data_IF_135673948623
#
_entry.id   IF_135673948623
#
_cell.length_a   1.000
_cell.length_b   1.000
_cell.length_c   1.000
_cell.angle_alpha   90.00
_cell.angle_beta   90.00
_cell.angle_gamma   90.00
#
_symmetry.space_group_name_H-M   'P 1'
#
loop_
_entity.id
_entity.type
_entity.pdbx_description
1 polymer ?
#
# COMPACT_ATOMS: atom_id res chain seq x y z
N UNK A 1 18.79 13.51 2.81
CA UNK A 1 17.42 12.80 3.34
C UNK A 1 16.86 12.78 2.47
N UNK A 2 16.78 11.30 1.57
CA UNK A 2 16.63 11.06 0.63
C UNK A 2 16.21 9.83 0.37
N UNK A 3 15.45 8.94 1.36
CA UNK A 3 15.09 7.17 1.57
C UNK A 3 13.94 7.32 2.50
N UNK A 4 13.17 7.88 2.83
CA UNK A 4 11.97 7.62 3.93
C UNK A 4 10.63 7.34 3.07
N UNK A 5 10.33 8.34 2.09
CA UNK A 5 9.28 8.05 1.37
C UNK A 5 9.67 7.25 -0.02
N UNK A 6 10.32 7.73 -0.29
CA UNK A 6 10.86 5.53 -1.29
C UNK A 6 10.97 4.69 -0.66
N UNK A 7 11.34 4.48 0.64
CA UNK A 7 11.61 3.26 0.75
C UNK A 7 9.88 2.78 1.41
N UNK A 8 8.85 3.62 2.14
CA UNK A 8 7.41 3.23 2.10
C UNK A 8 6.88 3.17 0.79
N UNK A 9 6.98 3.93 -0.68
CA UNK A 9 6.21 3.44 -1.56
C UNK A 9 7.17 2.49 -2.30
N UNK A 10 8.23 2.42 -2.51
CA UNK A 10 8.79 0.89 -2.85
C UNK A 10 8.52 -0.34 -2.27
N UNK A 11 8.74 0.05 -1.33
CA UNK A 11 7.95 -0.86 -0.25
C UNK A 11 6.64 -1.40 -0.08
N UNK A 12 6.15 -0.98 -1.03
CA UNK A 12 4.67 -1.38 -1.90
C UNK A 12 4.35 -2.10 -2.95
N UNK A 13 5.53 -2.28 -3.84
CA UNK A 13 5.84 -2.78 -5.26
C UNK A 13 6.50 -3.68 -5.16
N UNK A 14 7.03 -4.80 -3.83
CA UNK A 14 7.15 -6.27 -3.47
C UNK A 14 6.59 -6.75 -2.83
N UNK A 15 5.18 -6.94 -2.89
CA UNK A 15 4.39 -8.03 -2.11
C UNK A 15 4.59 -8.83 -3.10
N UNK A 16 5.67 -10.06 -3.20
CA UNK A 16 5.88 -11.11 -3.57
C UNK A 16 4.78 -12.23 -2.98
N UNK A 17 3.83 -12.52 -4.01
CA UNK A 17 2.86 -13.35 -4.06
C UNK A 17 3.29 -14.68 -3.69
N UNK A 18 2.73 -14.78 -2.20
CA UNK A 18 2.30 -16.51 -1.78
C UNK A 18 0.73 -16.24 -0.51
N UNK A 19 -0.27 -15.62 -1.39
CA UNK A 19 -1.57 -16.40 -0.88
C UNK A 19 -2.24 -18.16 -1.27
N UNK A 20 -0.77 -18.66 -0.24
CA UNK A 20 -0.84 -19.89 -0.52
C UNK A 20 -1.07 -20.88 -2.00
N UNK A 21 -0.31 -21.09 -2.52
CA UNK A 21 -0.09 -22.35 -3.71
C UNK A 21 0.55 -23.17 -2.67
N UNK A 22 -0.80 -24.52 -2.30
CA UNK A 22 -0.65 -25.59 -1.27
C UNK A 22 -1.69 -26.44 -2.24
N UNK A 23 -0.69 -27.71 -2.44
CA UNK A 23 -1.38 -28.88 -2.56
C UNK A 23 -2.20 -29.67 -1.77
N UNK A 24 -3.56 -30.42 -1.82
CA UNK A 24 -4.35 -30.57 -1.10
C UNK A 24 -4.02 -31.47 0.15
N UNK A 25 -3.69 -30.88 1.00
CA UNK A 25 -3.69 -31.66 2.58
C UNK A 25 -4.92 -31.74 3.03
N UNK A 26 -4.99 -33.25 3.49
CA UNK A 26 -6.30 -33.74 4.05
C UNK A 26 -6.51 -33.22 5.45
N UNK A 27 -7.04 -31.64 5.09
CA UNK A 27 -7.83 -30.64 6.17
C UNK A 27 -9.01 -31.18 6.32
N UNK A 28 -10.04 -30.98 6.94
CA UNK A 28 -11.07 -30.70 7.87
C UNK A 28 -12.14 -29.97 6.57
N UNK A 29 -12.82 -29.75 5.91
CA UNK A 29 -13.81 -29.20 5.22
C UNK A 29 -13.53 -27.61 5.34
N UNK A 30 -13.23 -26.69 6.24
CA UNK A 30 -13.41 -26.11 6.80
C UNK A 30 -11.96 -25.53 6.85
N UNK A 31 -11.00 -25.90 6.89
CA UNK A 31 -9.41 -25.64 6.17
C UNK A 31 -9.34 -25.14 5.06
N UNK A 32 -10.05 -26.49 3.87
CA UNK A 32 -9.78 -26.19 2.49
C UNK A 32 -10.89 -25.18 1.79
N UNK A 33 -11.84 -24.60 2.93
CA UNK A 33 -12.48 -23.65 2.95
C UNK A 33 -11.81 -21.94 3.32
N UNK A 34 -11.14 -22.10 4.45
CA UNK A 34 -10.24 -21.03 4.51
C UNK A 34 -8.95 -20.70 3.53
N UNK A 35 -8.59 -21.95 3.00
CA UNK A 35 -7.50 -21.75 1.86
C UNK A 35 -7.93 -20.96 0.84
N UNK A 36 -9.39 -21.32 -0.08
CA UNK A 36 -9.53 -20.86 -0.93
C UNK A 36 -10.29 -19.26 -0.38
N UNK A 37 -10.67 -18.85 0.59
CA UNK A 37 -11.15 -17.66 0.57
C UNK A 37 -9.61 -16.88 0.57
N UNK A 38 -8.90 -17.20 1.85
CA UNK A 38 -7.49 -16.10 1.44
C UNK A 38 -6.79 -16.33 0.03
N UNK A 39 -6.89 -17.51 -1.31
CA UNK A 39 -6.31 -17.31 -2.20
C UNK A 39 -7.64 -16.33 -3.03
N UNK A 40 -8.96 -16.35 -2.98
CA UNK A 40 -9.63 -15.67 -3.36
C UNK A 40 -9.37 -14.21 -3.17
N UNK A 41 -8.40 -14.17 -2.28
CA UNK A 41 -7.75 -12.49 -2.20
C UNK A 41 -6.82 -12.10 -2.86
N UNK A 42 -6.23 -12.98 -3.74
CA UNK A 42 -5.15 -13.11 -4.20
C UNK A 42 -5.23 -11.76 -5.11
N UNK A 43 -6.30 -11.80 -6.35
CA UNK A 43 -6.64 -10.47 -7.45
C UNK A 43 -6.67 -9.19 -6.87
N UNK A 44 -6.84 -9.21 -5.67
CA UNK A 44 -7.38 -7.92 -4.70
C UNK A 44 -6.08 -7.38 -4.38
N UNK A 45 -4.94 -8.39 -3.98
CA UNK A 45 -3.62 -8.03 -3.29
C UNK A 45 -3.21 -7.30 -4.85
N UNK A 46 -3.10 -8.26 -6.19
CA UNK A 46 -2.34 -7.74 -7.07
C UNK A 46 -3.11 -6.56 -7.86
N UNK A 47 -4.08 -6.39 -7.85
CA UNK A 47 -4.46 -4.73 -7.99
C UNK A 47 -4.44 -3.62 -6.84
N UNK A 48 -4.14 -4.06 -6.14
CA UNK A 48 -3.84 -3.16 -4.62
C UNK A 48 -1.95 -2.96 -4.98
N UNK A 49 -1.76 -3.93 -5.48
CA UNK A 49 0.09 -3.48 -5.75
C UNK A 49 0.01 -2.47 -7.32
N UNK A 50 -0.62 -3.13 -7.94
CA UNK A 50 -1.00 -2.06 -9.13
C UNK A 50 -0.97 -0.75 -9.37
N UNK A 51 -2.24 -0.69 -8.53
CA UNK A 51 -2.46 0.96 -7.80
C UNK A 51 -0.92 1.26 -7.15
N UNK A 52 -0.26 1.34 -6.06
CA UNK A 52 0.72 1.45 -5.84
C UNK A 52 2.02 1.69 -6.77
N UNK A 53 2.12 0.49 -7.82
CA UNK A 53 3.34 0.89 -8.52
C UNK A 53 2.69 2.53 -9.55
N UNK A 54 1.57 2.64 -9.82
CA UNK A 54 1.08 3.78 -10.43
C UNK A 54 1.39 5.31 -9.73
N UNK A 55 0.87 5.02 -7.99
CA UNK A 55 1.52 5.67 -6.87
C UNK A 55 2.65 6.03 -6.79
N UNK A 56 3.69 5.60 -7.38
CA UNK A 56 4.92 5.58 -7.40
C UNK A 56 5.31 6.24 -8.71
N UNK A 57 4.82 6.24 -9.90
CA UNK A 57 5.32 6.48 -11.00
C UNK A 57 4.58 8.64 -10.74
N UNK A 58 3.64 8.42 -10.30
CA UNK A 58 3.17 9.64 -9.99
C UNK A 58 3.94 10.26 -9.02
N UNK A 59 4.67 9.59 -7.75
CA UNK A 59 5.08 10.66 -6.74
C UNK A 59 6.81 10.76 -7.71
N UNK A 60 7.42 10.13 -8.52
CA UNK A 60 8.55 10.56 -9.11
C UNK A 60 8.18 11.18 -10.35
N UNK A 61 7.00 11.76 -11.17
CA UNK A 61 7.00 13.03 -11.56
C UNK A 61 6.59 14.38 -10.62
N UNK A 62 5.99 14.32 -9.63
CA UNK A 62 5.74 15.37 -8.65
C UNK A 62 7.47 15.75 -8.62
N UNK A 63 8.31 14.46 -7.81
CA UNK A 63 9.57 15.56 -7.87
C UNK A 63 10.06 15.89 -8.95
N UNK A 64 10.14 15.91 -10.48
CA UNK A 64 10.44 16.32 -11.66
C UNK A 64 9.95 17.75 -11.93
N UNK A 65 8.43 17.78 -11.17
CA UNK A 65 7.62 19.12 -11.74
C UNK A 65 8.87 20.66 -11.38
N UNK A 66 9.04 21.65 -12.47
CA UNK A 66 9.16 22.74 -12.94
C UNK A 66 8.76 23.51 -11.16
N UNK A 67 9.67 24.90 -10.85
CA UNK A 67 9.12 25.93 -9.85
C UNK A 67 8.78 26.85 -11.16
N UNK A 68 7.46 26.77 -11.51
CA UNK A 68 6.78 27.46 -12.45
C UNK A 68 5.29 27.07 -12.65
N UNK A 69 4.33 27.86 -13.44
CA UNK A 69 2.80 27.96 -13.21
C UNK A 69 2.37 26.38 -14.04
N UNK A 70 3.26 25.71 -15.10
CA UNK A 70 3.25 24.71 -15.71
C UNK A 70 3.06 23.55 -14.66
N UNK A 71 4.41 23.75 -14.29
CA UNK A 71 4.37 22.48 -13.33
C UNK A 71 3.99 22.45 -11.97
N UNK A 72 3.42 23.88 -10.95
CA UNK A 72 2.19 24.48 -10.23
C UNK A 72 0.93 23.03 -10.69
N UNK A 73 0.62 23.75 -12.39
CA UNK A 73 -1.11 22.89 -12.96
C UNK A 73 -0.52 21.50 -12.96
N UNK A 74 0.06 21.04 -13.20
CA UNK A 74 0.73 19.19 -13.27
C UNK A 74 0.53 18.95 -12.05
N UNK A 75 1.35 19.84 -10.90
CA UNK A 75 1.20 19.33 -9.42
C UNK A 75 -0.10 18.95 -9.07
N UNK A 76 -1.26 20.00 -9.29
CA UNK A 76 -2.23 19.63 -9.23
C UNK A 76 -3.11 18.44 -9.40
N UNK A 77 -2.96 18.15 -10.53
CA UNK A 77 -3.18 17.18 -11.44
C UNK A 77 -2.86 15.91 -11.06
N UNK A 78 -1.61 15.88 -11.08
CA UNK A 78 -0.69 14.45 -10.21
C UNK A 78 -0.85 14.24 -9.26
N UNK A 79 -0.63 15.53 -8.17
CA UNK A 79 -1.06 14.98 -6.59
C UNK A 79 -3.13 14.80 -6.82
N UNK A 80 -3.65 14.97 -7.71
CA UNK A 80 -5.16 13.89 -7.49
C UNK A 80 -5.06 12.71 -8.00
N UNK A 81 -4.57 12.37 -8.99
CA UNK A 81 -3.99 11.27 -9.22
C UNK A 81 -3.74 9.94 -8.89
N UNK A 82 -2.62 10.30 -7.74
CA UNK A 82 -2.17 10.10 -6.71
C UNK A 82 -2.91 9.73 -5.46
N UNK A 83 -3.92 10.68 -5.21
CA UNK A 83 -4.69 10.42 -4.07
C UNK A 83 -5.86 9.55 -4.72
N UNK A 84 -5.93 9.21 -5.79
CA UNK A 84 -6.85 8.24 -6.33
C UNK A 84 -6.34 6.92 -6.54
N UNK A 85 -5.25 6.63 -7.06
CA UNK A 85 -4.38 5.19 -6.75
C UNK A 85 -3.93 5.46 -5.60
N UNK A 86 -3.83 5.48 -4.29
CA UNK A 86 -3.54 5.31 -3.07
C UNK A 86 -5.45 4.92 -2.71
N UNK A 87 -6.28 5.39 -2.20
CA UNK A 87 -7.38 4.86 -2.77
C UNK A 87 -8.01 3.67 -2.89
N UNK A 88 -8.01 3.55 -4.35
CA UNK A 88 -7.99 2.55 -5.02
C UNK A 88 -6.82 1.37 -4.34
N UNK A 89 -5.93 1.58 -4.66
CA UNK A 89 -4.80 0.47 -3.74
C UNK A 89 -5.44 0.06 -2.19
N UNK A 90 -6.26 0.99 -1.60
CA UNK A 90 -6.36 0.94 -0.14
C UNK A 90 -7.74 0.14 -0.03
N UNK A 91 -8.63 0.04 -0.74
CA UNK A 91 -9.66 -0.81 -1.32
C UNK A 91 -9.43 -2.04 -1.14
N UNK A 92 -8.69 -1.99 -2.12
CA UNK A 92 -8.03 -4.08 -2.53
C UNK A 92 -7.63 -4.19 -1.33
N UNK A 93 -6.42 -3.63 -0.76
CA UNK A 93 -6.15 -4.11 0.46
C UNK A 93 -7.23 -4.48 1.60
N UNK A 94 -8.54 -3.90 1.51
CA UNK A 94 -8.82 -3.74 2.55
C UNK A 94 -9.85 -5.06 2.33
N UNK A 95 -10.29 -5.58 1.01
CA UNK A 95 -11.23 -6.56 0.14
C UNK A 95 -10.42 -7.97 0.73
N UNK A 96 -9.14 -7.54 0.91
CA UNK A 96 -8.22 -8.91 1.33
C UNK A 96 -8.17 -8.42 2.42
N UNK A 97 -8.28 -8.07 3.87
CA UNK A 97 -8.75 -7.74 4.79
C UNK A 97 -9.97 -9.00 5.42
N UNK A 98 -11.28 -8.42 4.46
CA UNK A 98 -12.37 -8.56 4.62
C UNK A 98 -11.97 -9.88 4.59
N UNK A 99 -11.33 -10.92 3.36
CA UNK A 99 -11.61 -12.13 3.11
C UNK A 99 -10.20 -12.75 4.61
N UNK A 100 -9.72 -12.30 4.65
CA UNK A 100 -8.91 -12.99 5.66
C UNK A 100 -9.44 -13.04 7.50
N UNK A 101 -10.47 -11.79 7.73
CA UNK A 101 -11.61 -11.99 8.82
C UNK A 101 -12.74 -13.20 8.43
N UNK A 102 -13.15 -13.54 7.22
CA UNK A 102 -14.12 -14.81 6.76
C UNK A 102 -12.81 -15.89 6.83
N UNK A 103 -11.90 -15.85 6.85
CA UNK A 103 -11.45 -17.28 6.68
C UNK A 103 -10.87 -17.89 8.26
N UNK A 104 -10.89 -16.65 9.29
CA UNK A 104 -10.87 -16.17 10.40
C UNK A 104 -11.80 -16.90 11.16
N UNK A 105 -12.93 -17.31 10.97
CA UNK A 105 -14.41 -17.92 11.25
C UNK A 105 -14.58 -19.19 11.15
N UNK A 106 -13.73 -19.81 10.50
CA UNK A 106 -13.48 -21.30 9.92
C UNK A 106 -12.61 -22.03 10.90
N UNK A 107 -12.64 -22.95 11.11
CA UNK A 107 -12.09 -24.25 11.92
C UNK A 107 -10.60 -24.67 11.46
N UNK A 108 -9.48 -23.75 11.93
CA UNK A 108 -8.35 -24.28 10.98
C UNK A 108 -7.55 -24.66 12.10
N UNK A 109 -6.41 -25.02 11.70
CA UNK A 109 -5.35 -25.87 12.18
C UNK A 109 -4.43 -24.38 13.07
N UNK A 110 -4.22 -24.38 14.06
CA UNK A 110 -3.39 -23.27 15.03
C UNK A 110 -2.37 -22.55 14.25
N UNK A 111 -1.60 -23.29 13.32
CA UNK A 111 -0.52 -22.91 13.00
C UNK A 111 -0.94 -21.68 11.63
N UNK A 112 -1.98 -22.23 10.50
CA UNK A 112 -2.71 -22.11 9.56
C UNK A 112 -3.06 -20.64 10.19
N UNK A 113 -3.83 -20.64 11.61
CA UNK A 113 -4.63 -19.23 12.18
C UNK A 113 -3.47 -18.58 12.35
N UNK A 114 -2.44 -18.73 12.78
CA UNK A 114 -0.99 -17.87 12.80
C UNK A 114 -0.88 -16.79 11.72
N UNK A 115 -0.77 -17.49 10.47
CA UNK A 115 -0.54 -17.34 9.39
C UNK A 115 -1.19 -16.29 8.80
N UNK A 116 -2.84 -16.34 9.15
CA UNK A 116 -3.86 -15.70 8.70
C UNK A 116 -3.60 -14.84 9.36
N UNK A 117 -2.99 -14.22 10.51
CA UNK A 117 -2.97 -12.63 11.57
C UNK A 117 -1.64 -12.54 11.31
N UNK A 118 -0.78 -13.02 10.65
CA UNK A 118 0.48 -12.15 9.90
C UNK A 118 0.38 -11.68 8.74
N UNK A 119 -0.44 -12.31 7.45
CA UNK A 119 -0.80 -11.62 7.01
C UNK A 119 -1.93 -10.36 6.81
N UNK A 120 -2.89 -10.54 7.76
CA UNK A 120 -3.62 -9.32 8.27
C UNK A 120 -2.90 -8.45 8.82
N UNK A 121 -2.14 -8.57 9.69
CA UNK A 121 -1.20 -7.18 10.15
C UNK A 121 -0.51 -6.80 8.98
N UNK A 122 0.05 -7.70 8.12
CA UNK A 122 0.84 -7.17 7.17
C UNK A 122 0.07 -5.98 6.41
N UNK A 123 -1.35 -6.37 5.70
CA UNK A 123 -2.54 -5.67 5.25
C UNK A 123 -3.04 -4.27 5.62
N UNK A 124 -3.30 -4.45 7.15
CA UNK A 124 -3.40 -3.62 7.83
C UNK A 124 -2.40 -2.49 7.69
N UNK A 125 -1.26 -2.65 7.82
CA UNK A 125 0.02 -1.99 7.55
C UNK A 125 -0.10 -1.39 6.39
N UNK A 126 -0.25 -1.99 5.23
CA UNK A 126 -0.21 -1.24 4.08
C UNK A 126 -1.41 -0.18 3.82
N UNK A 127 -2.84 -1.01 4.50
CA UNK A 127 -4.09 0.29 4.01
C UNK A 127 -3.63 1.39 5.39
N UNK A 128 -3.27 0.98 6.40
CA UNK A 128 -3.01 2.68 7.20
C UNK A 128 -1.45 3.41 6.29
N UNK A 129 -1.02 3.10 5.69
CA UNK A 129 0.27 3.42 4.69
C UNK A 129 -0.54 3.95 3.30
N UNK A 130 -1.26 3.37 2.72
CA UNK A 130 -2.33 3.96 1.77
C UNK A 130 -2.99 5.00 1.93
N UNK A 131 -3.76 4.93 3.03
CA UNK A 131 -4.71 6.43 3.99
C UNK A 131 -3.68 7.62 3.95
N UNK A 132 -2.29 7.32 4.66
CA UNK A 132 -1.80 8.38 5.12
C UNK A 132 -1.44 9.02 3.88
N UNK A 133 -1.21 8.51 2.97
CA UNK A 133 -0.19 8.79 1.22
C UNK A 133 -1.47 9.56 1.00
N UNK A 134 -3.00 9.08 0.91
CA UNK A 134 -3.65 9.64 0.17
C UNK A 134 -4.08 11.15 0.85
N UNK A 135 -4.46 11.09 2.50
CA UNK A 135 -4.09 12.78 2.86
C UNK A 135 -2.77 13.47 2.54
N UNK A 136 -1.74 12.83 2.33
CA UNK A 136 -1.17 13.50 2.03
C UNK A 136 -1.14 14.01 0.50
N UNK A 137 -1.75 13.17 -0.09
CA UNK A 137 -1.34 13.85 -1.84
C UNK A 137 -2.30 14.57 -2.16
N UNK A 138 -3.93 15.08 -0.85
CA UNK A 138 -4.57 16.01 -1.10
C UNK A 138 -4.07 16.98 -0.39
N UNK A 139 -3.14 17.26 0.46
CA UNK A 139 -2.51 17.91 0.71
C UNK A 139 -1.73 18.89 0.13
N UNK A 140 -1.00 18.19 -0.74
CA UNK A 140 -0.02 18.20 -1.78
C UNK A 140 -0.94 18.69 -3.17
N UNK A 141 -2.04 18.51 -3.36
CA UNK A 141 -2.96 19.24 -4.30
C UNK A 141 -3.53 20.38 -3.78
N UNK A 142 -4.07 20.80 -3.03
CA UNK A 142 -4.24 22.19 -1.79
C UNK A 142 -2.91 23.00 -2.38
N UNK A 143 -1.70 22.74 -1.55
CA UNK A 143 -0.47 23.05 -1.62
C UNK A 143 -0.04 23.84 -3.19
N UNK A 144 -0.09 22.58 -4.18
CA UNK A 144 0.20 23.63 -5.63
C UNK A 144 -1.25 24.42 -6.11
N UNK A 145 -2.67 23.44 -5.53
CA UNK A 145 -3.93 25.15 -6.24
C UNK A 145 -3.60 26.23 -5.71
N UNK A 146 -3.11 26.25 -4.11
CA UNK A 146 -2.62 27.11 -3.80
C UNK A 146 -1.76 28.88 -4.42
N UNK A 147 -0.87 27.56 -4.17
CA UNK A 147 0.65 28.66 -5.42
C UNK A 147 0.17 29.16 -6.61
N UNK A 148 -0.67 28.51 -7.21
CA UNK A 148 -1.10 29.17 -8.98
C UNK A 148 -1.87 30.41 -8.62
N UNK A 149 -2.12 31.02 -7.40
CA UNK A 149 -2.74 32.79 -7.46
C UNK A 149 -1.48 33.22 -6.82
N UNK A 150 -0.13 32.92 -6.73
CA UNK A 150 0.57 33.87 -5.65
C UNK A 150 1.87 34.32 -6.55
N UNK A 151 2.58 34.53 -5.69
CA UNK A 151 4.47 35.45 -6.34
C UNK A 151 4.81 34.06 -6.06
N UNK A 152 6.36 34.31 -6.68
CA UNK A 152 7.48 33.58 -6.44
C UNK A 152 8.06 33.38 -5.12
N UNK A 153 7.76 34.03 -4.08
CA UNK A 153 8.06 33.58 -2.88
C UNK A 153 7.29 33.15 -2.29
N UNK A 154 6.24 32.59 -2.41
CA UNK A 154 5.18 31.90 -1.91
C UNK A 154 5.14 29.74 -2.50
N UNK A 155 5.12 30.37 -3.51
CA UNK A 155 5.74 28.61 -4.48
C UNK A 155 6.84 28.56 -3.78
N UNK A 156 8.37 28.75 -3.52
CA UNK A 156 9.30 28.28 -2.70
C UNK A 156 9.14 27.84 -1.48
N UNK A 157 8.01 28.62 -0.64
CA UNK A 157 7.45 27.85 0.45
C UNK A 157 6.21 26.80 0.31
N UNK A 158 5.39 26.86 -0.93
CA UNK A 158 5.05 26.04 -1.28
C UNK A 158 6.09 24.15 -1.53
N UNK A 159 6.60 24.98 -2.37
CA UNK A 159 7.40 23.72 -2.70
C UNK A 159 8.34 23.05 -1.54
N UNK A 160 8.60 23.88 -0.39
CA UNK A 160 9.24 22.84 0.54
C UNK A 160 8.23 23.01 1.70
N UNK A 161 6.56 23.05 1.68
CA UNK A 161 5.87 22.72 2.63
C UNK A 161 5.77 21.35 1.78
N UNK A 162 5.63 21.07 0.26
CA UNK A 162 5.27 19.92 -0.22
C UNK A 162 6.42 18.74 -0.05
N UNK A 163 7.80 19.38 0.46
CA UNK A 163 9.15 18.60 0.29
C UNK A 163 9.00 18.06 1.65
N UNK A 164 8.37 18.83 2.83
CA UNK A 164 8.33 18.53 4.19
C UNK A 164 7.54 17.21 4.55
N UNK A 165 6.21 17.22 3.53
CA UNK A 165 5.13 16.61 3.87
C UNK A 165 5.34 15.16 3.44
N UNK A 166 6.52 14.88 2.06
CA UNK A 166 7.32 13.58 1.85
C UNK A 166 8.15 13.12 3.07
N UNK A 167 7.89 13.79 4.05
CA UNK A 167 9.36 13.37 4.98
C UNK A 167 8.80 12.65 6.19
N UNK A 168 7.87 12.92 6.74
CA UNK A 168 6.73 12.45 7.40
C UNK A 168 6.00 10.99 7.78
N UNK A 169 6.37 10.39 6.42
CA UNK A 169 6.13 8.96 6.20
C UNK A 169 6.45 7.94 7.25
N UNK A 170 7.63 8.12 7.69
CA UNK A 170 8.77 7.13 8.41
C UNK A 170 8.14 6.75 9.98
N UNK A 171 6.91 6.80 10.05
CA UNK A 171 6.28 6.21 11.20
C UNK A 171 5.24 4.85 10.93
N UNK A 172 4.90 3.73 9.82
CA UNK A 172 3.94 3.10 10.02
C UNK A 172 5.59 1.97 9.98
N UNK A 173 4.68 0.88 10.02
CA UNK A 173 4.77 -0.77 10.26
C UNK A 173 5.39 -0.90 8.85
N UNK A 174 7.05 -1.54 8.58
CA UNK A 174 6.88 -1.97 7.04
C UNK A 174 6.66 -3.17 6.76
N UNK A 175 5.46 -2.99 6.06
CA UNK A 175 4.49 -3.86 5.75
C UNK A 175 4.96 -4.87 4.78
N UNK A 176 6.28 -4.41 4.15
CA UNK A 176 6.63 -5.73 3.39
C UNK A 176 7.21 -6.79 3.94
N UNK A 177 8.21 -6.32 5.18
CA UNK A 177 8.68 -7.34 5.84
C UNK A 177 7.94 -8.11 6.71
N UNK A 178 6.62 -7.44 7.39
CA UNK A 178 5.41 -7.76 7.67
C UNK A 178 5.18 -9.29 6.57
N UNK A 179 4.49 -8.39 5.82
CA UNK A 179 4.19 -9.79 4.31
C UNK A 179 5.46 -10.84 3.95
N UNK A 180 6.92 -10.48 4.16
CA UNK A 180 7.83 -11.23 3.90
C UNK A 180 8.38 -12.13 5.25
N UNK A 181 7.73 -11.83 6.21
CA UNK A 181 7.55 -12.79 7.66
C UNK A 181 6.43 -13.76 7.17
N UNK A 182 5.54 -13.26 6.93
CA UNK A 182 4.28 -14.05 6.82
C UNK A 182 4.49 -15.40 5.77
N UNK A 183 5.14 -14.60 4.31
CA UNK A 183 5.78 -15.85 3.41
C UNK A 183 6.78 -16.76 3.79
N UNK A 184 7.49 -16.68 4.52
CA UNK A 184 8.76 -17.34 5.22
C UNK A 184 8.19 -18.42 6.03
N UNK A 185 6.54 -17.77 7.21
CA UNK A 185 6.46 -18.63 8.12
C UNK A 185 5.42 -19.88 7.12
N UNK A 186 4.86 -19.38 5.95
CA UNK A 186 3.53 -20.43 5.41
C UNK A 186 5.35 -21.56 4.25
N UNK A 187 6.05 -20.77 4.04
CA UNK A 187 6.77 -21.93 3.83
C UNK A 187 7.59 -22.35 4.32
N UNK A 188 8.09 -22.15 5.73
CA UNK A 188 8.45 -23.66 6.54
C UNK A 188 7.56 -24.45 7.15
N UNK A 189 6.17 -24.02 7.18
CA UNK A 189 4.96 -24.63 7.27
C UNK A 189 4.38 -25.36 6.33
N UNK A 190 4.58 -25.55 5.27
CA UNK A 190 4.31 -26.15 4.14
C UNK A 190 2.72 -25.79 3.62
N UNK A 191 2.87 -24.42 3.77
CA UNK A 191 1.14 -23.72 3.62
C UNK A 191 1.48 -22.78 1.99
N UNK A 192 2.86 -23.21 1.55
CA UNK A 192 3.04 -22.49 0.01
C UNK A 192 4.30 -23.48 -0.59
N UNK A 193 4.23 -24.06 -1.57
CA UNK A 193 5.27 -23.98 -2.71
C UNK A 193 5.18 -23.23 -3.39
#
# INVERSE_FOLDING_TARGET
MRTGFKKYLLAAAAALLVLALVVPLAGCGDQQKAQQIVRGANPNVKKGNAEVEKLTAVWEKIRALPDNPNGYRQGVKLSKDGGASARAAKEEYQKALDALAEAKKLDVSEEYGVYIAMKEKAFRARAQGLELAAQRFDQMSKLYGAALNRNLSQWKLARARIQALSTKISGLPDSDKLDAEANSYAKKKGFGA
#
